data_IF_131118751976
#
_entry.id   IF_131118751976
#
_cell.length_a   1.000
_cell.length_b   1.000
_cell.length_c   1.000
_cell.angle_alpha   90.00
_cell.angle_beta   90.00
_cell.angle_gamma   90.00
#
_symmetry.space_group_name_H-M   'P 1'
#
loop_
_entity.id
_entity.type
_entity.pdbx_description
1 polymer ?
#
# COMPACT_ATOMS: atom_id res chain seq x y z
N UNK A 1 -64.95 14.17 4.78
CA UNK A 1 -63.45 14.57 5.10
C UNK A 1 -62.68 13.25 5.96
N UNK A 2 -61.87 12.35 5.37
CA UNK A 2 -60.82 11.42 6.22
C UNK A 2 -59.63 12.39 6.07
N UNK A 3 -59.36 12.30 7.07
CA UNK A 3 -58.17 12.53 7.46
C UNK A 3 -56.80 12.00 7.53
N UNK A 4 -55.84 11.47 6.51
CA UNK A 4 -54.91 10.39 6.73
C UNK A 4 -53.95 10.44 7.55
N UNK A 5 -53.70 10.13 8.31
CA UNK A 5 -52.69 10.38 9.65
C UNK A 5 -51.80 9.62 8.62
N UNK A 6 -50.54 10.38 8.29
CA UNK A 6 -49.35 9.43 7.46
C UNK A 6 -48.24 9.80 8.71
N UNK A 7 -47.86 8.17 9.09
CA UNK A 7 -47.04 7.89 10.13
C UNK A 7 -45.45 7.95 9.42
N UNK A 8 -44.81 9.14 10.20
CA UNK A 8 -43.35 9.37 10.07
C UNK A 8 -42.68 7.89 10.37
N UNK A 9 -42.10 7.13 10.29
CA UNK A 9 -41.17 6.08 10.60
C UNK A 9 -39.38 6.89 10.24
N UNK A 10 -39.24 7.53 11.68
CA UNK A 10 -37.32 7.82 11.77
C UNK A 10 -37.02 6.76 11.97
N UNK A 11 -36.12 6.11 10.53
CA UNK A 11 -34.98 5.20 10.99
C UNK A 11 -34.11 5.84 11.47
N UNK A 12 -33.98 5.57 12.54
CA UNK A 12 -32.23 6.19 13.04
C UNK A 12 -31.73 4.70 12.47
N UNK A 13 -30.58 5.93 12.03
CA UNK A 13 -29.22 5.16 11.53
C UNK A 13 -28.34 5.09 12.84
N UNK A 14 -28.57 3.66 13.67
CA UNK A 14 -27.21 3.06 13.90
C UNK A 14 -25.92 2.84 12.78
N UNK A 15 -24.99 3.68 12.61
CA UNK A 15 -23.66 3.94 12.45
C UNK A 15 -23.17 3.24 13.45
N UNK A 16 -22.97 1.81 13.43
CA UNK A 16 -21.96 0.68 14.30
C UNK A 16 -20.53 1.02 13.32
N UNK A 17 -20.11 1.19 14.03
CA UNK A 17 -18.49 2.10 14.25
C UNK A 17 -17.74 0.49 14.04
N UNK A 18 -16.99 0.29 12.62
CA UNK A 18 -16.89 -1.11 12.31
C UNK A 18 -15.11 -0.89 13.02
N UNK A 19 -14.97 -2.11 14.14
CA UNK A 19 -13.69 -2.35 14.79
C UNK A 19 -12.44 -2.31 13.67
N UNK A 20 -11.60 -0.96 13.72
CA UNK A 20 -10.89 -1.03 12.89
C UNK A 20 -9.71 -1.84 13.39
N UNK A 21 -8.83 -2.79 12.33
CA UNK A 21 -7.99 -3.59 12.44
C UNK A 21 -6.90 -2.94 13.21
N UNK A 22 -6.17 -3.52 14.42
CA UNK A 22 -5.10 -3.01 14.85
C UNK A 22 -4.44 -3.82 15.98
N UNK A 23 -3.14 -3.68 15.60
CA UNK A 23 -2.39 -4.74 16.78
C UNK A 23 -0.52 -4.09 16.28
N UNK A 24 -0.03 -5.37 17.39
CA UNK A 24 1.34 -5.19 16.43
C UNK A 24 1.49 -6.10 15.49
N UNK A 25 2.54 -5.27 14.89
CA UNK A 25 3.34 -6.19 13.39
C UNK A 25 4.82 -5.84 13.44
N UNK A 26 5.23 -6.67 12.33
CA UNK A 26 6.60 -6.77 11.54
C UNK A 26 6.49 -6.16 10.19
N UNK A 27 7.41 -5.39 9.99
CA UNK A 27 7.84 -5.17 8.30
C UNK A 27 8.89 -6.07 7.57
N UNK A 28 8.88 -5.65 6.36
CA UNK A 28 9.81 -5.85 5.51
C UNK A 28 9.51 -4.84 4.54
N UNK A 29 10.79 -4.88 3.20
CA UNK A 29 10.46 -3.71 2.02
C UNK A 29 10.81 -4.80 1.21
N UNK A 30 10.25 -3.91 -0.31
CA UNK A 30 10.23 -4.96 -1.28
C UNK A 30 9.92 -3.62 -2.54
N UNK A 31 10.56 -4.36 -3.60
CA UNK A 31 9.92 -3.39 -5.08
C UNK A 31 10.17 -4.91 -6.17
N UNK A 32 8.85 -5.01 -6.38
CA UNK A 32 9.03 -6.00 -7.72
C UNK A 32 8.58 -5.85 -8.48
N UNK A 33 8.00 -5.08 -9.24
CA UNK A 33 7.22 -4.56 -10.18
C UNK A 33 5.91 -5.01 -10.39
N UNK A 34 5.49 -6.25 -9.91
CA UNK A 34 4.70 -6.95 -10.20
C UNK A 34 3.29 -5.67 -10.38
N UNK A 35 1.94 -6.37 -11.02
CA UNK A 35 0.90 -6.12 -11.01
C UNK A 35 0.63 -6.30 -9.12
N UNK A 36 0.18 -5.17 -8.51
CA UNK A 36 -0.60 -5.40 -6.95
C UNK A 36 -1.48 -6.47 -7.07
N UNK A 37 -1.84 -6.95 -5.86
CA UNK A 37 -2.95 -7.91 -6.00
C UNK A 37 -4.31 -7.40 -6.01
N UNK A 38 -4.52 -6.18 -5.29
CA UNK A 38 -5.77 -5.58 -5.18
C UNK A 38 -5.44 -4.98 -6.43
N UNK A 39 -5.46 -4.46 -7.52
CA UNK A 39 -5.64 -3.97 -8.61
C UNK A 39 -5.93 -5.57 -9.85
N UNK A 40 -6.67 -6.71 -9.16
CA UNK A 40 -7.92 -7.02 -9.74
C UNK A 40 -8.93 -6.75 -9.00
N UNK A 41 -9.90 -7.32 -10.31
CA UNK A 41 -11.39 -6.72 -10.01
C UNK A 41 -11.68 -7.57 -9.22
N UNK A 42 -13.13 -7.50 -8.04
CA UNK A 42 -13.61 -8.25 -7.03
C UNK A 42 -12.91 -8.53 -5.88
N UNK A 43 -11.38 -8.46 -5.90
CA UNK A 43 -10.90 -8.47 -4.30
C UNK A 43 -11.14 -7.64 -3.23
N UNK A 44 -12.24 -6.82 -3.31
CA UNK A 44 -12.83 -6.01 -2.07
C UNK A 44 -13.69 -5.39 -3.03
N UNK A 45 -14.82 -4.38 -1.53
CA UNK A 45 -15.53 -2.91 -1.92
C UNK A 45 -15.41 -2.35 -2.08
N UNK A 46 -14.75 -1.86 -3.34
CA UNK A 46 -14.00 -0.28 -3.80
C UNK A 46 -14.46 -0.02 -4.68
N UNK A 47 -14.22 1.54 -4.60
CA UNK A 47 -14.95 1.40 -5.97
C UNK A 47 -14.28 1.47 -7.39
N UNK A 48 -12.98 0.90 -7.34
CA UNK A 48 -12.07 1.31 -8.76
C UNK A 48 -10.83 -0.22 -8.28
N UNK A 49 -10.54 -1.05 -8.63
CA UNK A 49 -9.20 -1.58 -8.21
C UNK A 49 -7.89 -0.69 -8.14
N UNK A 50 -6.66 -0.95 -7.36
CA UNK A 50 -5.97 -0.04 -7.85
C UNK A 50 -5.02 -0.16 -8.88
N UNK A 51 -5.01 1.13 -9.48
CA UNK A 51 -4.58 1.35 -10.57
C UNK A 51 -2.90 0.92 -10.97
N UNK A 52 -2.62 0.35 -11.84
CA UNK A 52 -1.48 -0.10 -12.88
C UNK A 52 -1.13 0.19 -13.77
N UNK A 53 0.43 0.51 -14.34
CA UNK A 53 0.41 0.96 -15.01
C UNK A 53 1.25 -0.14 -16.14
N UNK A 54 1.75 0.51 -17.62
CA UNK A 54 2.25 -0.14 -18.90
C UNK A 54 3.79 0.32 -18.45
N UNK A 55 4.85 -0.26 -19.02
CA UNK A 55 6.52 -0.76 -18.64
C UNK A 55 6.98 0.77 -18.87
N UNK A 56 5.83 2.00 -19.43
CA UNK A 56 6.54 3.19 -19.68
C UNK A 56 5.86 4.38 -18.31
N UNK A 57 4.92 3.40 -18.13
CA UNK A 57 4.65 4.47 -16.14
C UNK A 57 3.38 5.10 -16.81
N UNK A 58 2.57 4.73 -17.74
CA UNK A 58 1.42 5.44 -18.33
C UNK A 58 0.16 4.40 -17.65
N UNK A 59 -0.66 4.78 -16.43
CA UNK A 59 -1.44 4.13 -16.04
C UNK A 59 -2.45 3.51 -17.02
N UNK A 60 -3.26 2.39 -16.95
CA UNK A 60 -3.74 1.06 -17.47
C UNK A 60 -5.54 1.44 -16.92
N UNK A 61 -5.83 1.12 -18.00
CA UNK A 61 -7.75 1.45 -17.95
C UNK A 61 -8.20 -0.20 -17.48
N UNK A 62 -7.34 -1.60 -18.13
CA UNK A 62 -8.19 -2.16 -17.90
C UNK A 62 -7.69 -3.25 -16.72
N UNK A 63 -8.63 -3.40 -15.57
CA UNK A 63 -8.01 -4.03 -14.64
C UNK A 63 -7.78 -5.42 -14.75
N UNK A 64 -8.13 -6.22 -15.97
CA UNK A 64 -7.88 -7.46 -16.19
C UNK A 64 -6.60 -7.70 -17.04
N UNK A 65 -5.73 -6.93 -17.83
CA UNK A 65 -4.44 -6.84 -17.71
C UNK A 65 -3.55 -7.92 -17.32
N UNK A 66 -2.66 -8.84 -17.80
CA UNK A 66 -2.47 -9.44 -16.88
C UNK A 66 -1.16 -8.93 -16.60
N UNK A 67 -0.48 -9.43 -15.29
CA UNK A 67 0.86 -8.48 -14.73
C UNK A 67 1.99 -9.43 -15.46
N UNK A 68 3.20 -8.25 -15.55
CA UNK A 68 3.81 -8.42 -15.94
C UNK A 68 5.15 -9.16 -15.55
N UNK A 69 4.81 -9.47 -14.34
CA UNK A 69 5.65 -10.92 -13.43
C UNK A 69 4.54 -12.11 -13.75
N UNK A 70 3.70 -12.20 -15.03
CA UNK A 70 3.38 -13.29 -15.32
C UNK A 70 3.12 -13.36 -16.57
N UNK A 71 3.84 -12.65 -17.38
CA UNK A 71 4.27 -12.93 -18.40
C UNK A 71 3.43 -12.12 -19.52
N UNK A 72 2.79 -10.72 -18.84
CA UNK A 72 1.88 -9.92 -19.38
C UNK A 72 2.70 -8.22 -19.17
N UNK A 73 1.54 -7.26 -19.28
CA UNK A 73 2.29 -6.13 -19.41
C UNK A 73 1.98 -4.97 -18.58
N UNK A 74 1.23 -5.47 -17.64
CA UNK A 74 0.74 -4.54 -16.27
C UNK A 74 1.75 -4.47 -15.13
N UNK A 75 2.05 -3.68 -14.64
CA UNK A 75 3.05 -3.60 -13.36
C UNK A 75 2.82 -2.35 -12.50
N UNK A 76 3.51 -2.20 -11.49
CA UNK A 76 3.02 -1.56 -10.23
C UNK A 76 3.51 -0.12 -10.85
N UNK A 77 2.68 1.04 -10.56
CA UNK A 77 3.12 2.32 -10.96
C UNK A 77 4.09 3.20 -10.22
N UNK A 78 4.86 3.94 -10.85
CA UNK A 78 6.43 4.22 -10.06
C UNK A 78 5.65 4.76 -8.92
N UNK A 79 4.26 5.98 -8.91
CA UNK A 79 4.15 6.75 -8.18
C UNK A 79 3.59 5.97 -6.61
N UNK A 80 3.41 4.68 -6.91
CA UNK A 80 3.31 3.46 -5.45
C UNK A 80 4.47 3.49 -5.09
N UNK A 81 5.44 4.65 -5.13
CA UNK A 81 6.66 5.25 -3.70
C UNK A 81 6.61 5.50 -2.60
N UNK A 82 6.83 5.52 -1.42
CA UNK A 82 7.03 6.29 -0.22
C UNK A 82 7.36 8.14 -0.15
N UNK A 83 6.75 8.13 0.42
CA UNK A 83 7.30 10.12 0.50
C UNK A 83 7.44 10.44 1.76
N UNK A 84 8.23 11.31 1.89
CA UNK A 84 8.25 12.08 3.72
C UNK A 84 6.74 13.14 3.61
N UNK A 85 5.65 13.54 4.47
CA UNK A 85 5.31 14.89 5.26
C UNK A 85 5.90 15.59 5.27
N UNK A 86 6.35 15.05 6.47
CA UNK A 86 7.75 15.83 6.85
C UNK A 86 8.07 15.05 8.11
N UNK A 87 9.18 15.73 9.17
CA UNK A 87 10.46 14.38 9.34
C UNK A 87 9.72 13.21 10.36
N UNK A 88 7.99 13.52 10.92
CA UNK A 88 7.79 12.47 11.95
C UNK A 88 6.98 11.47 11.37
N UNK A 89 6.18 12.15 10.07
CA UNK A 89 5.15 11.41 8.92
C UNK A 89 5.95 11.36 7.20
N UNK A 90 5.49 10.24 6.99
CA UNK A 90 5.71 9.37 5.78
C UNK A 90 4.24 8.92 5.06
N UNK A 91 3.78 8.93 3.93
CA UNK A 91 2.80 7.91 3.47
C UNK A 91 3.57 7.01 2.23
N UNK A 92 2.86 6.09 1.83
CA UNK A 92 3.36 4.93 0.94
C UNK A 92 2.53 4.06 0.72
N UNK A 93 2.82 2.76 0.27
CA UNK A 93 2.05 1.84 0.22
C UNK A 93 2.43 0.49 0.43
N UNK A 94 1.96 -0.88 0.50
CA UNK A 94 2.65 -1.83 1.49
C UNK A 94 1.60 -3.22 0.61
N UNK A 95 2.40 -4.57 0.69
CA UNK A 95 1.67 -5.57 0.50
C UNK A 95 1.02 -5.62 1.66
N UNK A 96 0.37 -6.62 2.28
CA UNK A 96 -0.45 -6.72 3.78
C UNK A 96 -0.96 -8.08 3.98
N UNK A 97 -0.89 -8.65 5.12
CA UNK A 97 -1.38 -9.62 5.88
C UNK A 97 -1.61 -9.75 7.31
N UNK A 98 -2.84 -9.42 7.59
CA UNK A 98 -3.55 -8.98 8.74
C UNK A 98 -4.32 -10.33 8.97
N UNK A 99 -4.03 -10.71 10.32
CA UNK A 99 -4.88 -11.51 11.49
C UNK A 99 -6.17 -11.37 11.35
N UNK A 100 -6.59 -12.88 11.13
CA UNK A 100 -8.60 -12.72 11.09
C UNK A 100 -9.04 -11.67 9.75
N UNK A 101 -8.07 -10.95 8.95
CA UNK A 101 -8.62 -10.60 7.76
C UNK A 101 -8.51 -11.37 6.42
N UNK A 102 -8.94 -10.97 5.39
CA UNK A 102 -8.75 -11.75 3.93
C UNK A 102 -8.15 -10.24 2.99
N UNK A 103 -7.80 -10.69 1.60
CA UNK A 103 -8.21 -9.31 1.00
C UNK A 103 -9.26 -8.75 0.67
N UNK A 104 -9.97 -9.23 0.99
CA UNK A 104 -11.35 -8.50 1.24
C UNK A 104 -11.72 -7.28 2.09
N UNK A 105 -11.13 -7.33 3.26
CA UNK A 105 -10.62 -6.60 4.21
C UNK A 105 -9.65 -5.71 4.31
N UNK A 106 -8.87 -5.71 3.71
CA UNK A 106 -7.29 -5.40 3.73
C UNK A 106 -7.38 -4.35 2.52
N UNK A 107 -7.37 -4.51 1.06
CA UNK A 107 -7.38 -4.25 0.03
C UNK A 107 -7.93 -2.90 -0.17
N UNK A 108 -6.75 -2.14 -0.26
CA UNK A 108 -7.14 -0.50 -0.59
C UNK A 108 -7.48 0.46 1.08
N UNK A 109 -7.76 -0.49 2.45
CA UNK A 109 -7.19 0.06 3.28
C UNK A 109 -6.15 0.74 3.83
N UNK A 110 -6.38 1.49 4.64
CA UNK A 110 -5.23 2.41 4.96
C UNK A 110 -4.66 1.90 6.59
N UNK A 111 -3.59 2.17 6.85
CA UNK A 111 -2.96 1.77 7.95
C UNK A 111 -1.92 2.85 8.68
N UNK A 112 -2.32 3.30 10.00
CA UNK A 112 -1.26 4.49 10.50
C UNK A 112 -0.29 3.62 11.39
N UNK A 113 1.24 3.17 10.62
CA UNK A 113 2.20 2.57 11.63
C UNK A 113 2.70 3.54 11.97
N UNK A 114 3.52 2.91 13.50
CA UNK A 114 3.88 3.89 14.49
C UNK A 114 5.30 3.08 14.59
N UNK A 115 6.18 2.69 14.17
CA UNK A 115 7.20 2.20 14.72
C UNK A 115 7.93 2.37 15.63
N UNK A 116 8.13 1.20 16.66
CA UNK A 116 8.75 0.77 17.68
C UNK A 116 10.42 0.69 18.03
N UNK A 117 10.81 0.26 16.70
CA UNK A 117 12.68 -0.27 16.69
C UNK A 117 13.10 0.38 15.70
N UNK A 118 13.99 0.39 15.74
CA UNK A 118 14.97 0.83 14.59
C UNK A 118 15.68 2.58 14.68
N UNK A 119 16.34 2.44 14.07
CA UNK A 119 16.30 4.63 13.69
C UNK A 119 15.23 5.20 13.42
N UNK A 120 14.23 4.21 13.00
CA UNK A 120 13.02 5.07 12.84
C UNK A 120 11.71 5.15 14.01
N UNK A 121 11.90 4.80 15.28
CA UNK A 121 11.58 4.44 16.50
C UNK A 121 10.89 5.82 16.79
N UNK A 122 8.80 5.71 16.89
CA UNK A 122 8.28 7.18 17.18
C UNK A 122 8.12 7.69 16.36
N UNK A 123 8.82 6.99 14.50
CA UNK A 123 8.00 8.11 13.64
C UNK A 123 6.99 7.09 13.03
N UNK A 124 6.02 8.55 12.00
CA UNK A 124 4.94 7.06 11.74
C UNK A 124 4.70 7.02 10.44
N UNK A 125 4.50 5.98 9.64
CA UNK A 125 3.98 5.98 8.39
C UNK A 125 2.75 5.84 8.21
N UNK A 126 1.54 6.58 7.44
CA UNK A 126 0.00 5.59 6.71
C UNK A 126 0.41 5.12 5.00
N UNK A 127 -0.16 3.76 5.51
CA UNK A 127 0.03 3.00 4.25
C UNK A 127 -1.13 2.53 3.91
N UNK A 128 -1.19 2.89 2.53
CA UNK A 128 -2.58 2.56 2.07
C UNK A 128 -1.89 0.54 1.32
N UNK A 129 -2.90 -0.72 1.60
CA UNK A 129 -2.45 -2.11 1.36
C UNK A 129 -2.75 -2.17 0.03
N UNK A 130 -2.07 -2.08 -0.90
CA UNK A 130 -2.26 -2.09 -2.35
C UNK A 130 -1.83 -4.01 -2.76
N UNK A 131 -1.27 -4.59 -2.16
CA UNK A 131 -0.87 -6.04 -2.56
C UNK A 131 -1.40 -7.43 -1.29
N UNK A 132 -1.02 -8.20 -1.79
CA UNK A 132 -0.88 -9.32 -0.28
C UNK A 132 0.24 -10.42 -0.97
N UNK A 133 1.66 -11.08 -0.26
CA UNK A 133 2.37 -11.63 -0.64
C UNK A 133 1.95 -13.36 0.00
N UNK A 134 2.00 -14.38 -0.75
CA UNK A 134 1.92 -15.69 0.01
C UNK A 134 2.62 -16.03 0.96
N UNK A 135 4.08 -15.55 1.29
CA UNK A 135 4.68 -15.58 2.29
C UNK A 135 4.40 -14.56 3.91
N UNK A 136 3.62 -13.90 3.47
CA UNK A 136 2.99 -13.03 4.54
C UNK A 136 2.57 -13.42 5.56
N UNK A 137 2.27 -13.57 6.90
CA UNK A 137 1.49 -13.43 7.89
C UNK A 137 1.48 -12.68 9.00
N UNK A 138 0.46 -13.10 10.04
CA UNK A 138 0.74 -12.37 11.41
C UNK A 138 0.79 -10.90 11.41
N UNK A 139 0.39 -10.39 11.11
CA UNK A 139 0.21 -8.75 10.83
C UNK A 139 1.39 -8.22 10.08
N UNK A 140 2.08 -8.80 9.20
CA UNK A 140 3.13 -8.49 8.12
C UNK A 140 2.90 -7.18 7.35
N UNK A 141 3.21 -6.12 7.32
CA UNK A 141 3.55 -5.16 6.16
C UNK A 141 5.15 -5.47 5.51
N UNK A 142 4.50 -5.44 4.17
CA UNK A 142 5.64 -5.43 3.26
C UNK A 142 5.54 -4.15 2.43
N UNK A 143 6.75 -3.40 2.93
CA UNK A 143 6.68 -1.65 2.21
C UNK A 143 7.26 -1.49 1.39
N UNK A 144 6.35 -0.88 0.14
CA UNK A 144 7.29 -0.83 -1.01
C UNK A 144 7.77 0.32 -0.98
N UNK A 145 9.18 -0.25 -1.31
CA UNK A 145 9.97 1.02 -1.74
C UNK A 145 11.13 0.34 -2.73
N UNK A 146 11.49 1.12 -3.93
CA UNK A 146 12.22 0.99 -4.75
C UNK A 146 13.55 0.75 -4.42
N UNK A 147 14.67 -0.33 -4.92
CA UNK A 147 15.07 -1.02 -4.17
C UNK A 147 15.53 -1.49 -3.22
N UNK A 148 14.28 -1.80 -2.41
CA UNK A 148 13.95 -2.68 -1.29
C UNK A 148 13.90 -4.75 -1.60
N UNK A 149 14.01 -4.88 -2.89
CA UNK A 149 14.49 -6.15 -3.30
C UNK A 149 13.82 -6.55 -4.38
N UNK A 150 13.40 -7.18 -5.33
CA UNK A 150 12.08 -7.85 -5.96
C UNK A 150 11.66 -9.13 -5.43
N UNK A 151 12.64 -9.90 -4.16
CA UNK A 151 11.86 -10.91 -3.42
C UNK A 151 11.44 -12.09 -4.54
N UNK A 152 10.22 -12.93 -4.10
CA UNK A 152 10.18 -14.36 -5.07
C UNK A 152 9.78 -14.00 -6.37
N UNK A 153 9.72 -12.52 -6.92
CA UNK A 153 9.19 -12.19 -8.65
C UNK A 153 10.05 -11.29 -8.86
N UNK A 154 10.42 -11.09 -9.98
CA UNK A 154 11.05 -10.22 -10.88
C UNK A 154 10.32 -9.63 -11.80
N UNK A 155 9.39 -8.61 -11.69
CA UNK A 155 8.64 -8.18 -12.78
C UNK A 155 9.68 -6.99 -13.30
N UNK A 156 10.60 -6.70 -13.01
CA UNK A 156 11.37 -5.22 -12.45
C UNK A 156 12.39 -5.75 -13.96
N UNK A 157 12.82 -7.16 -13.92
CA UNK A 157 13.85 -6.97 -15.63
C UNK A 157 13.00 -6.68 -16.53
N UNK A 158 11.57 -7.32 -16.84
CA UNK A 158 10.69 -7.18 -18.15
C UNK A 158 10.30 -6.20 -18.34
N UNK A 159 9.93 -5.50 -16.95
CA UNK A 159 9.87 -3.65 -17.04
C UNK A 159 10.99 -2.72 -17.46
N UNK A 160 12.12 -3.11 -16.77
CA UNK A 160 13.13 -1.85 -16.61
C UNK A 160 14.40 -2.17 -17.26
N UNK A 161 14.70 -3.66 -17.39
CA UNK A 161 15.93 -4.69 -18.05
C UNK A 161 16.48 -4.80 -16.71
N UNK A 162 15.87 -4.99 -15.87
CA UNK A 162 16.45 -5.08 -14.35
C UNK A 162 16.46 -3.51 -13.16
N UNK A 163 16.67 -3.88 -11.92
CA UNK A 163 16.82 -2.97 -10.99
C UNK A 163 18.32 -3.75 -10.06
N UNK A 164 19.03 -2.65 -9.56
CA UNK A 164 20.39 -2.92 -8.78
C UNK A 164 19.77 -3.48 -7.19
N UNK A 165 20.76 -3.93 -6.61
CA UNK A 165 20.89 -4.35 -5.25
C UNK A 165 20.48 -6.09 -5.29
N UNK A 166 20.70 -6.50 -4.04
CA UNK A 166 20.14 -8.56 -3.79
C UNK A 166 18.47 -8.73 -3.95
N UNK A 167 18.63 -9.66 -4.64
CA UNK A 167 17.18 -10.35 -4.31
C UNK A 167 16.03 -9.86 -3.03
N UNK A 168 16.59 -10.14 -1.92
CA UNK A 168 15.44 -9.91 -0.65
C UNK A 168 16.62 -8.85 0.14
N UNK A 169 16.00 -8.05 0.28
CA UNK A 169 16.79 -6.19 0.80
C UNK A 169 17.74 -5.50 -0.20
N UNK A 170 17.37 -5.65 -1.12
CA UNK A 170 17.72 -4.66 -2.20
C UNK A 170 19.16 -4.06 -2.60
N UNK A 171 19.05 -2.96 -2.62
CA UNK A 171 20.34 -2.03 -2.32
C UNK A 171 20.54 -1.85 -1.18
N UNK A 172 22.13 -1.83 -1.30
CA UNK A 172 22.81 -1.46 0.69
C UNK A 172 23.24 -0.10 0.45
N UNK A 173 23.01 0.68 -0.53
CA UNK A 173 23.46 2.48 -0.47
C UNK A 173 22.87 2.85 -0.64
N UNK A 174 22.85 4.32 -0.88
CA UNK A 174 21.62 5.38 -0.62
C UNK A 174 22.70 5.87 -2.53
N UNK A 175 23.86 5.29 -2.59
CA UNK A 175 24.56 6.34 -3.90
C UNK A 175 23.87 5.17 -5.30
N UNK A 176 23.82 3.69 -4.62
CA UNK A 176 22.66 3.02 -5.92
C UNK A 176 21.69 3.22 -6.29
N UNK A 177 20.84 4.18 -5.29
CA UNK A 177 19.43 4.92 -5.97
C UNK A 177 20.07 5.26 -7.24
N UNK A 178 20.98 5.77 -7.59
CA UNK A 178 21.39 6.66 -9.18
C UNK A 178 21.50 5.49 -10.17
N UNK A 179 21.36 4.49 -9.83
CA UNK A 179 21.73 3.85 -11.13
C UNK A 179 20.12 2.93 -10.97
N UNK A 180 19.20 3.42 -10.39
CA UNK A 180 17.33 3.17 -10.65
C UNK A 180 16.93 4.09 -11.98
N UNK A 181 16.19 3.28 -12.17
CA UNK A 181 14.88 3.87 -13.49
C UNK A 181 14.55 5.61 -12.52
N UNK A 182 14.96 6.60 -13.72
CA UNK A 182 14.55 7.96 -12.92
C UNK A 182 13.54 7.96 -12.25
N UNK A 183 12.37 7.81 -12.65
CA UNK A 183 10.71 7.53 -12.03
C UNK A 183 11.11 7.02 -10.69
N UNK A 184 11.73 5.50 -9.94
CA UNK A 184 11.90 5.21 -8.80
C UNK A 184 13.14 5.83 -8.00
N UNK A 185 13.82 6.56 -8.50
CA UNK A 185 14.71 7.25 -7.97
C UNK A 185 14.36 7.80 -6.42
N UNK A 186 13.49 8.76 -6.52
CA UNK A 186 12.54 9.51 -5.16
C UNK A 186 12.49 8.08 -4.47
N UNK A 187 11.68 7.45 -4.51
CA UNK A 187 11.28 6.52 -3.64
C UNK A 187 12.51 5.60 -2.74
N UNK A 188 13.67 5.21 -4.34
CA UNK A 188 14.99 4.77 -3.52
C UNK A 188 15.57 5.57 -2.31
N UNK A 189 15.11 6.70 -2.45
CA UNK A 189 16.28 7.91 -1.90
C UNK A 189 15.43 7.71 -0.41
N UNK A 190 14.35 8.05 -0.63
CA UNK A 190 13.47 7.60 0.39
C UNK A 190 13.87 6.95 1.77
N UNK A 191 13.99 5.56 1.28
CA UNK A 191 14.75 4.17 1.86
C UNK A 191 15.91 5.07 2.62
N UNK A 192 16.40 5.48 2.69
CA UNK A 192 17.74 6.06 2.89
C UNK A 192 17.67 7.52 3.93
N UNK A 193 16.78 8.71 3.18
CA UNK A 193 16.56 9.85 3.82
C UNK A 193 15.89 9.64 4.91
N UNK A 194 14.16 9.68 4.96
CA UNK A 194 13.28 9.78 5.99
C UNK A 194 13.87 8.24 6.84
N UNK A 195 13.77 7.00 6.16
CA UNK A 195 13.38 5.35 6.58
C UNK A 195 14.51 5.48 7.41
N UNK A 196 15.71 6.20 6.80
CA UNK A 196 16.91 6.08 7.72
C UNK A 196 17.45 4.56 7.40
N UNK A 197 17.57 4.25 5.96
CA UNK A 197 17.78 2.75 6.11
C UNK A 197 17.45 1.68 7.12
N UNK A 198 16.13 1.54 7.85
CA UNK A 198 15.90 1.08 8.90
C UNK A 198 15.91 -0.71 8.55
N UNK A 199 16.23 -1.39 9.24
CA UNK A 199 15.76 -3.18 8.51
C UNK A 199 15.27 -3.26 9.58
N UNK A 200 14.05 -3.81 8.90
CA UNK A 200 12.37 -4.83 9.20
C UNK A 200 12.19 -4.34 10.28
N UNK A 201 12.01 -2.63 10.77
CA UNK A 201 11.31 -2.51 12.07
C UNK A 201 9.83 -2.99 12.58
N UNK A 202 9.98 -3.27 14.01
CA UNK A 202 8.58 -3.00 14.19
C UNK A 202 7.58 -1.99 14.52
N UNK A 203 6.19 -2.32 14.50
CA UNK A 203 5.63 -1.23 14.73
C UNK A 203 4.52 -1.93 15.66
N UNK A 204 3.51 -0.57 15.63
CA UNK A 204 1.97 -0.79 16.11
C UNK A 204 1.24 -0.29 15.05
N UNK A 205 0.13 -0.64 14.61
CA UNK A 205 -0.67 -0.30 13.65
C UNK A 205 -1.99 -0.36 13.89
N UNK A 206 -3.31 0.71 13.66
CA UNK A 206 -4.17 1.08 13.75
C UNK A 206 -5.07 1.55 11.81
N UNK A 207 -5.89 0.51 11.64
CA UNK A 207 -7.18 1.18 10.79
C UNK A 207 -7.34 2.37 10.41
N UNK A 208 -6.99 3.29 9.60
CA UNK A 208 -7.55 4.39 9.68
C UNK A 208 -8.18 4.76 8.19
N UNK A 209 -8.96 5.58 8.25
CA UNK A 209 -9.53 6.29 6.92
C UNK A 209 -8.43 6.84 6.01
N UNK A 210 -8.22 6.47 4.39
CA UNK A 210 -7.30 6.90 3.71
C UNK A 210 -7.37 8.50 3.49
N UNK A 211 -6.19 8.55 3.70
CA UNK A 211 -5.31 10.03 2.96
C UNK A 211 -5.68 10.42 2.01
N UNK A 212 -7.09 11.03 0.94
CA UNK A 212 -6.79 11.74 -0.44
C UNK A 212 -5.91 11.82 -1.30
N UNK A 213 -4.31 11.85 -0.57
CA UNK A 213 -3.07 12.09 -1.12
C UNK A 213 -2.80 10.22 -1.59
N UNK A 214 -2.89 9.05 -0.62
CA UNK A 214 -2.52 7.92 -0.77
C UNK A 214 -3.66 7.36 -1.96
N UNK A 215 -4.92 7.81 -2.11
CA UNK A 215 -6.24 7.18 -2.77
C UNK A 215 -6.80 8.42 -4.26
N UNK A 216 -5.99 9.39 -4.29
CA UNK A 216 -5.59 10.03 -5.50
C UNK A 216 -4.68 9.22 -6.07
N UNK A 217 -3.40 8.71 -5.78
CA UNK A 217 -2.47 7.64 -6.55
C UNK A 217 -2.59 6.31 -6.84
N UNK A 218 -3.38 5.62 -6.33
CA UNK A 218 -4.27 4.29 -6.01
C UNK A 218 -5.32 4.32 -7.29
N UNK A 219 -5.85 5.43 -6.96
CA UNK A 219 -7.51 5.73 -7.55
C UNK A 219 -8.47 4.42 -6.44
N UNK A 220 -8.34 3.84 -5.46
CA UNK A 220 -8.83 3.04 -5.14
C UNK A 220 -9.17 3.50 -3.94
N UNK A 221 -10.37 3.48 -3.31
CA UNK A 221 -11.07 3.59 -1.99
C UNK A 221 -11.89 2.62 -1.99
N UNK A 222 -12.30 2.16 -0.54
CA UNK A 222 -12.64 1.29 -0.23
C UNK A 222 -14.39 1.71 0.36
N UNK A 223 -15.46 1.11 0.36
CA UNK A 223 -16.56 1.48 0.50
C UNK A 223 -16.77 1.66 1.85
N UNK A 224 -16.16 1.34 3.13
CA UNK A 224 -16.18 1.69 4.23
C UNK A 224 -15.28 2.33 4.98
N UNK A 225 -14.28 2.90 3.98
CA UNK A 225 -13.60 3.91 4.32
C UNK A 225 -13.82 4.97 5.87
N UNK A 226 -14.90 5.56 5.23
CA UNK A 226 -15.41 6.72 6.41
C UNK A 226 -16.10 6.06 7.72
N UNK A 227 -16.03 4.73 8.07
CA UNK A 227 -15.81 3.83 9.31
C UNK A 227 -15.01 3.70 10.15
N UNK A 228 -13.64 4.21 9.69
CA UNK A 228 -12.52 4.34 10.49
C UNK A 228 -12.07 5.73 10.81
N UNK A 229 -10.95 6.07 11.62
CA UNK A 229 -10.62 6.97 12.11
C UNK A 229 -9.88 7.83 11.11
N UNK A 230 -9.74 9.07 10.98
CA UNK A 230 -8.89 9.96 10.11
C UNK A 230 -7.31 9.89 10.45
N UNK A 231 -6.38 9.56 9.54
CA UNK A 231 -5.05 9.45 9.57
C UNK A 231 -4.78 11.00 10.41
N UNK A 232 -3.55 10.79 10.72
CA UNK A 232 -2.68 11.90 12.10
C UNK A 232 -1.91 12.51 10.94
#
# INVERSE_FOLDING_TARGET
MQLNTMQVLLLSSLSGRAFAASGSGHSTRFWDCCKPSCAWSGKATVNKPVRTCDKNDSPLGDPNIQSGCNGGTAFTCTNNSPWAVNDTLAYGFAATAITGGTESSWCCACYSLKFMSSTVAGKTMVVQSTSTGGDLSNNHFDLMMPGGGVGIFDGCTPEFGAIPGDRYGGVSSRDQCNQMPAKLRAGCFWRFDWFSNADNPDFTFEQVKCPSALTAITGCVRSDDSRFPEAP
#
